data_IF_664915458670
#
_entry.id   IF_664915458670
#
_cell.length_a   1.000
_cell.length_b   1.000
_cell.length_c   1.000
_cell.angle_alpha   90.00
_cell.angle_beta   90.00
_cell.angle_gamma   90.00
#
_symmetry.space_group_name_H-M   'P 1'
#
loop_
_entity.id
_entity.type
_entity.pdbx_description
1 polymer ?
#
# COMPACT_ATOMS: atom_id res chain seq x y z
N UNK A 1 -46.78 -35.80 -1.59
CA UNK A 1 -46.97 -34.34 -0.91
C UNK A 1 -45.72 -34.40 -0.24
N UNK A 2 -44.83 -33.40 -0.90
CA UNK A 2 -44.75 -31.99 -0.24
C UNK A 2 -43.78 -31.79 0.99
N UNK A 3 -42.55 -31.70 1.32
CA UNK A 3 -41.93 -30.29 0.51
C UNK A 3 -40.34 -30.53 0.94
N UNK A 4 -40.09 -29.68 -0.06
CA UNK A 4 -38.46 -29.68 0.08
C UNK A 4 -38.65 -27.68 -0.17
N UNK A 5 -37.87 -27.37 1.49
CA UNK A 5 -37.82 -26.02 1.86
C UNK A 5 -36.37 -25.71 1.38
N UNK A 6 -36.60 -24.81 -0.11
CA UNK A 6 -35.54 -24.59 -0.28
C UNK A 6 -35.22 -23.13 0.37
N UNK A 7 -34.18 -22.94 1.47
CA UNK A 7 -33.63 -21.89 2.43
C UNK A 7 -33.01 -20.62 0.92
N UNK A 8 -34.05 -20.09 0.32
CA UNK A 8 -33.53 -18.65 0.03
C UNK A 8 -33.07 -17.67 0.69
N UNK A 9 -31.82 -17.40 0.90
CA UNK A 9 -30.81 -16.62 1.70
C UNK A 9 -31.53 -15.31 1.02
N UNK A 10 -31.95 -14.55 2.01
CA UNK A 10 -32.36 -13.45 1.16
C UNK A 10 -31.03 -12.40 1.26
N UNK A 11 -30.78 -12.15 0.10
CA UNK A 11 -29.64 -11.54 -0.30
C UNK A 11 -29.67 -10.07 0.07
N UNK A 12 -29.05 -9.52 1.11
CA UNK A 12 -29.28 -8.49 1.28
C UNK A 12 -28.86 -6.79 0.48
N UNK A 13 -29.29 -5.94 0.00
CA UNK A 13 -29.25 -5.66 -0.26
C UNK A 13 -28.37 -4.57 -0.14
N UNK A 14 -27.34 -4.43 -0.52
CA UNK A 14 -25.46 -3.76 -0.38
C UNK A 14 -26.50 -2.39 -0.40
N UNK A 15 -25.74 -1.21 0.06
CA UNK A 15 -25.85 0.31 -0.33
C UNK A 15 -24.95 0.72 -1.19
N UNK A 16 -24.95 1.97 -1.43
CA UNK A 16 -24.12 2.15 -2.61
C UNK A 16 -22.91 2.38 -2.23
N UNK A 17 -22.49 2.89 -0.54
CA UNK A 17 -20.79 2.38 -0.25
C UNK A 17 -20.43 1.27 0.07
N UNK A 18 -21.41 0.32 0.59
CA UNK A 18 -20.66 -0.91 0.79
C UNK A 18 -20.45 -1.80 -0.51
N UNK A 19 -21.24 -1.40 -1.72
CA UNK A 19 -21.07 -2.04 -2.74
C UNK A 19 -19.74 -1.42 -3.30
N UNK A 20 -19.41 -0.17 -3.41
CA UNK A 20 -18.73 0.78 -4.10
C UNK A 20 -16.99 0.31 -3.28
N UNK A 21 -17.04 -0.29 -2.00
CA UNK A 21 -16.24 -1.11 -0.73
C UNK A 21 -15.80 -2.36 -1.19
N UNK A 22 -16.71 -3.12 -2.03
CA UNK A 22 -16.90 -4.14 -2.35
C UNK A 22 -16.56 -4.61 -3.70
N UNK A 23 -16.67 -3.94 -4.36
CA UNK A 23 -16.14 -3.25 -6.06
C UNK A 23 -14.36 -2.98 -5.29
N UNK A 24 -14.09 -2.21 -4.76
CA UNK A 24 -12.63 -1.92 -4.48
C UNK A 24 -11.47 -2.99 -3.78
N UNK A 25 -12.42 -3.72 -2.71
CA UNK A 25 -11.68 -4.91 -2.43
C UNK A 25 -11.55 -6.22 -3.66
N UNK A 26 -12.25 -6.17 -4.01
CA UNK A 26 -12.37 -7.16 -5.59
C UNK A 26 -11.45 -6.81 -6.17
N UNK A 27 -11.14 -5.02 -6.68
CA UNK A 27 -10.06 -4.85 -7.60
C UNK A 27 -8.61 -4.62 -6.55
N UNK A 28 -8.58 -4.63 -5.54
CA UNK A 28 -7.38 -4.56 -4.71
C UNK A 28 -6.88 -5.86 -4.30
N UNK A 29 -7.12 -7.16 -5.08
CA UNK A 29 -7.06 -8.58 -4.87
C UNK A 29 -6.24 -8.82 -6.14
N UNK A 30 -6.52 -7.98 -7.19
CA UNK A 30 -6.19 -7.87 -8.32
C UNK A 30 -5.63 -7.33 -9.04
N UNK A 31 -4.73 -5.66 -8.53
CA UNK A 31 -3.66 -4.82 -9.03
C UNK A 31 -2.70 -5.19 -8.33
N UNK A 32 -2.44 -6.14 -7.67
CA UNK A 32 -1.18 -6.81 -7.01
C UNK A 32 -0.33 -7.08 -8.11
N UNK A 33 -0.71 -7.73 -9.21
CA UNK A 33 -0.35 -8.94 -10.02
C UNK A 33 -0.58 -8.52 -11.26
N UNK A 34 -1.62 -7.85 -11.79
CA UNK A 34 -2.42 -7.06 -12.72
C UNK A 34 -2.13 -6.44 -13.55
N UNK A 35 -1.04 -5.76 -13.95
CA UNK A 35 -1.18 -4.23 -15.05
C UNK A 35 -2.76 -3.71 -15.43
N UNK A 36 -2.79 -2.48 -15.46
CA UNK A 36 -4.00 -2.01 -15.77
C UNK A 36 -4.75 -2.33 -17.34
N UNK A 37 -3.95 -2.85 -17.83
CA UNK A 37 -4.34 -2.85 -19.41
C UNK A 37 -4.85 -4.47 -19.06
N UNK A 38 -4.58 -4.87 -18.53
CA UNK A 38 -4.73 -6.36 -18.19
C UNK A 38 -6.24 -7.10 -17.00
N UNK A 39 -6.35 -5.64 -16.11
CA UNK A 39 -7.41 -5.94 -15.62
C UNK A 39 -8.73 -5.85 -16.03
N UNK A 40 -9.11 -7.01 -15.92
CA UNK A 40 -10.66 -7.22 -16.33
C UNK A 40 -11.75 -6.98 -15.50
N UNK A 41 -12.54 -5.80 -16.35
CA UNK A 41 -13.37 -5.04 -15.49
C UNK A 41 -14.68 -6.15 -15.56
N UNK A 42 -15.05 -7.01 -16.78
CA UNK A 42 -15.65 -8.06 -16.63
C UNK A 42 -16.07 -8.75 -15.44
N UNK A 43 -14.48 -9.67 -15.41
CA UNK A 43 -14.08 -10.23 -14.13
C UNK A 43 -14.32 -9.92 -12.76
N UNK A 44 -14.33 -8.67 -12.70
CA UNK A 44 -14.02 -7.77 -11.43
C UNK A 44 -16.07 -7.79 -11.06
N UNK A 45 -16.76 -7.57 -12.13
CA UNK A 45 -18.10 -7.25 -11.94
C UNK A 45 -18.72 -8.73 -11.50
N UNK A 46 -18.34 -9.93 -12.05
CA UNK A 46 -19.13 -10.87 -12.36
C UNK A 46 -18.64 -11.67 -10.82
N UNK A 47 -17.38 -11.22 -10.34
CA UNK A 47 -17.08 -11.71 -8.85
C UNK A 47 -17.97 -11.19 -7.77
N UNK A 48 -18.34 -9.18 -8.17
CA UNK A 48 -19.27 -9.01 -7.21
C UNK A 48 -20.82 -9.13 -7.33
N UNK A 49 -20.85 -10.07 -8.42
CA UNK A 49 -22.45 -10.56 -9.06
C UNK A 49 -23.47 -9.34 -9.36
N UNK A 50 -22.74 -8.65 -10.16
CA UNK A 50 -23.35 -6.95 -11.10
C UNK A 50 -23.26 -7.03 -12.49
N UNK A 51 -23.61 -6.59 -12.72
CA UNK A 51 -23.84 -6.06 -14.21
C UNK A 51 -22.11 -5.09 -14.59
N UNK A 52 -21.43 -5.26 -16.12
CA UNK A 52 -20.72 -4.58 -16.18
C UNK A 52 -21.08 -2.73 -16.18
N UNK A 53 -21.93 -2.80 -16.74
CA UNK A 53 -22.59 -1.25 -16.66
C UNK A 53 -23.32 -0.42 -15.31
N UNK A 54 -23.24 -1.32 -14.49
CA UNK A 54 -23.11 -1.01 -12.70
C UNK A 54 -22.04 -0.67 -12.43
N UNK A 55 -20.75 -1.44 -12.67
CA UNK A 55 -19.85 -1.08 -12.47
C UNK A 55 -19.01 -0.04 -12.84
N UNK A 56 -19.47 0.48 -13.89
CA UNK A 56 -19.27 1.77 -14.56
C UNK A 56 -19.80 3.12 -13.94
N UNK A 57 -21.53 2.42 -13.53
CA UNK A 57 -21.90 3.32 -12.42
C UNK A 57 -21.07 4.16 -11.06
N UNK A 58 -20.52 3.08 -11.23
CA UNK A 58 -19.60 3.95 -9.80
C UNK A 58 -18.11 4.29 -10.29
N UNK A 59 -17.93 3.86 -11.41
CA UNK A 59 -16.46 4.02 -11.77
C UNK A 59 -16.50 4.41 -13.24
N UNK A 60 -16.79 5.81 -13.35
CA UNK A 60 -17.20 6.15 -15.11
C UNK A 60 -15.76 5.31 -16.48
N UNK A 61 -14.49 5.22 -16.20
CA UNK A 61 -13.94 5.11 -16.99
C UNK A 61 -13.07 3.75 -16.16
N UNK A 62 -12.01 3.02 -16.56
CA UNK A 62 -11.09 1.34 -16.22
C UNK A 62 -10.22 2.51 -15.26
N UNK A 63 -9.56 3.62 -15.62
CA UNK A 63 -8.47 4.64 -15.18
C UNK A 63 -9.47 4.78 -14.03
N UNK A 64 -10.32 5.06 -13.62
CA UNK A 64 -11.08 6.12 -12.28
C UNK A 64 -11.46 4.83 -11.56
N UNK A 65 -11.63 3.16 -11.53
CA UNK A 65 -11.44 1.92 -10.85
C UNK A 65 -10.28 1.99 -10.30
N UNK A 66 -9.17 1.94 -11.34
CA UNK A 66 -7.66 1.48 -11.08
C UNK A 66 -7.53 2.41 -10.13
N UNK A 67 -7.65 4.04 -10.39
CA UNK A 67 -6.80 4.91 -9.37
C UNK A 67 -7.59 4.88 -8.21
N UNK A 68 -8.72 4.41 -8.18
CA UNK A 68 -10.00 4.32 -6.52
C UNK A 68 -9.22 2.93 -6.18
N UNK A 69 -8.76 1.93 -6.70
CA UNK A 69 -7.91 0.75 -6.36
C UNK A 69 -6.83 1.25 -5.37
N UNK A 70 -5.47 1.80 -6.60
CA UNK A 70 -4.53 2.68 -6.13
C UNK A 70 -4.71 3.57 -5.05
N UNK A 71 -5.79 4.31 -4.65
CA UNK A 71 -5.62 4.79 -3.36
C UNK A 71 -6.65 4.11 -2.17
N UNK A 72 -7.23 3.22 -2.43
CA UNK A 72 -7.21 2.19 -1.39
C UNK A 72 -6.05 1.37 -1.36
N UNK A 73 -5.41 0.76 -1.59
CA UNK A 73 -4.15 0.39 -1.21
C UNK A 73 -3.33 1.37 -0.78
N UNK A 74 -3.18 2.48 -0.74
CA UNK A 74 -2.33 3.26 -0.14
C UNK A 74 -2.95 3.47 0.94
N UNK A 75 -3.76 3.80 0.90
CA UNK A 75 -4.58 3.74 2.53
C UNK A 75 -5.04 2.28 3.03
N UNK A 76 -4.66 1.43 2.29
CA UNK A 76 -4.65 0.10 3.20
C UNK A 76 -3.35 -0.08 3.63
N UNK A 77 -2.19 0.41 3.49
CA UNK A 77 -1.12 0.42 3.18
C UNK A 77 -0.47 1.34 5.23
N UNK A 78 -1.02 2.35 5.13
CA UNK A 78 -1.15 3.31 5.83
C UNK A 78 -1.53 2.80 7.56
N UNK A 79 -3.32 2.31 7.27
CA UNK A 79 -3.65 1.58 8.88
C UNK A 79 -2.84 0.04 8.82
N UNK A 80 -2.24 -0.55 8.17
CA UNK A 80 -1.46 -1.87 8.36
C UNK A 80 0.16 -1.62 8.73
N UNK A 81 0.39 -0.67 8.71
CA UNK A 81 1.85 -0.16 8.93
C UNK A 81 2.01 1.59 9.73
N UNK A 82 0.60 1.13 10.82
CA UNK A 82 0.22 2.44 11.87
C UNK A 82 0.87 1.32 12.82
N UNK A 83 2.11 2.33 13.86
CA UNK A 83 2.44 1.90 14.62
C UNK A 83 1.60 1.74 16.43
N UNK A 84 1.67 0.84 17.56
CA UNK A 84 0.85 1.28 18.25
C UNK A 84 1.36 3.11 19.44
N UNK A 85 0.63 3.63 19.02
CA UNK A 85 1.48 4.90 20.06
C UNK A 85 1.58 4.66 21.68
N UNK A 86 1.17 4.16 22.18
CA UNK A 86 1.64 4.39 23.15
C UNK A 86 3.35 3.55 23.79
N UNK A 87 3.36 3.26 22.30
CA UNK A 87 4.57 2.30 22.37
C UNK A 87 5.81 3.36 22.75
N UNK A 88 7.03 3.17 23.33
CA UNK A 88 8.42 4.17 22.74
C UNK A 88 8.44 4.20 21.52
N UNK A 89 8.86 5.71 21.44
CA UNK A 89 9.02 5.90 19.75
C UNK A 89 10.42 5.23 19.04
N UNK A 90 11.36 5.18 19.40
CA UNK A 90 12.22 3.84 18.96
C UNK A 90 11.31 2.47 18.55
N UNK A 91 10.56 2.27 19.33
CA UNK A 91 9.80 0.61 19.01
C UNK A 91 8.50 0.87 17.89
N UNK A 92 8.35 2.23 17.88
CA UNK A 92 7.39 2.92 16.61
C UNK A 92 7.94 2.49 15.47
N UNK A 93 9.21 3.77 15.44
CA UNK A 93 10.17 3.55 14.33
C UNK A 93 10.67 2.36 13.86
N UNK A 94 10.89 1.39 14.60
CA UNK A 94 11.42 0.07 14.34
C UNK A 94 10.16 -1.04 13.69
N UNK A 95 9.14 -0.56 14.02
CA UNK A 95 7.85 -1.04 13.70
C UNK A 95 7.30 -0.77 12.32
N UNK A 96 7.43 0.68 12.12
CA UNK A 96 7.00 1.03 11.05
C UNK A 96 8.12 0.62 10.10
N UNK A 97 8.87 0.40 10.10
CA UNK A 97 10.35 0.71 9.09
C UNK A 97 10.01 -1.10 9.00
N UNK A 98 10.16 -2.18 9.57
CA UNK A 98 9.56 -3.30 9.76
C UNK A 98 8.29 -3.77 8.54
N UNK A 99 7.09 -3.21 9.18
CA UNK A 99 5.97 -3.15 8.43
C UNK A 99 6.06 -2.75 6.67
N UNK A 100 6.68 -1.73 6.97
CA UNK A 100 7.02 -1.06 5.02
C UNK A 100 7.76 -2.20 4.84
N UNK A 101 9.04 -2.02 5.11
CA UNK A 101 10.20 -3.22 4.17
C UNK A 101 9.00 -5.21 4.26
N UNK A 102 8.38 -5.83 4.55
CA UNK A 102 7.29 -6.91 4.61
C UNK A 102 6.80 -6.43 3.09
N UNK A 103 6.13 -5.31 3.72
CA UNK A 103 5.28 -4.86 2.13
C UNK A 103 5.83 -4.60 1.03
N UNK A 104 6.70 -3.91 1.12
CA UNK A 104 7.38 -3.95 0.13
C UNK A 104 8.30 -5.54 -0.49
N UNK A 105 8.68 -6.23 0.02
CA UNK A 105 9.03 -7.68 0.02
C UNK A 105 7.57 -8.18 -0.59
N UNK A 106 6.58 -8.17 0.00
CA UNK A 106 5.49 -8.98 -0.79
C UNK A 106 4.79 -8.46 -1.65
N UNK A 107 5.24 -7.46 -2.08
CA UNK A 107 4.31 -6.38 -3.56
C UNK A 107 5.80 -5.94 -4.45
N UNK A 108 6.91 -6.67 -4.60
CA UNK A 108 8.09 -6.19 -4.81
C UNK A 108 7.90 -5.57 -6.29
N UNK A 109 7.37 -6.07 -7.46
CA UNK A 109 7.19 -6.27 -8.36
C UNK A 109 6.33 -4.45 -9.18
N UNK A 110 4.86 -5.04 -8.02
CA UNK A 110 4.16 -3.29 -7.91
C UNK A 110 4.99 -2.19 -7.29
N UNK A 111 5.94 -2.47 -6.51
CA UNK A 111 6.41 -1.45 -5.81
C UNK A 111 7.76 -0.84 -6.94
N UNK A 112 8.56 -1.81 -7.73
CA UNK A 112 9.47 -1.18 -8.44
C UNK A 112 8.43 -0.94 -10.01
N UNK A 113 7.11 -0.87 -10.00
CA UNK A 113 6.55 -0.42 -10.88
C UNK A 113 6.33 1.28 -11.34
N UNK A 114 5.90 0.98 -9.02
CA UNK A 114 5.49 2.03 -8.95
C UNK A 114 7.24 3.40 -8.92
N UNK A 115 7.91 3.15 -8.40
CA UNK A 115 9.16 3.50 -7.86
C UNK A 115 10.09 4.06 -9.11
N UNK A 116 10.19 3.06 -10.24
CA UNK A 116 11.01 3.68 -11.41
C UNK A 116 9.74 3.91 -12.40
N UNK A 117 8.67 4.41 -12.03
CA UNK A 117 7.93 5.05 -13.47
C UNK A 117 7.09 4.62 -14.25
N UNK A 118 7.12 2.78 -13.66
CA UNK A 118 6.63 1.97 -14.92
C UNK A 118 5.23 1.48 -14.35
N UNK A 119 4.78 1.74 -13.85
CA UNK A 119 3.11 2.10 -13.12
C UNK A 119 2.46 1.64 -14.87
N UNK A 120 2.18 0.04 -14.95
CA UNK A 120 1.28 -0.05 -16.08
C UNK A 120 -0.43 0.79 -16.42
N UNK A 121 -0.19 1.63 -17.52
CA UNK A 121 -1.37 2.69 -17.68
C UNK A 121 -0.79 3.61 -18.38
N UNK A 122 0.30 3.78 -18.76
CA UNK A 122 0.82 4.73 -20.06
C UNK A 122 0.89 6.18 -18.92
N UNK A 123 1.44 7.59 -19.35
CA UNK A 123 1.63 7.96 -19.30
C UNK A 123 0.69 9.10 -18.20
N UNK A 124 -0.91 8.83 -18.13
CA UNK A 124 -1.92 9.04 -17.51
C UNK A 124 -2.39 8.52 -16.36
N UNK A 125 -1.75 7.46 -15.76
CA UNK A 125 -2.13 6.68 -14.79
C UNK A 125 -0.59 7.22 -13.73
N UNK A 126 0.26 7.30 -14.43
CA UNK A 126 1.67 7.63 -13.74
C UNK A 126 1.34 8.51 -12.55
N UNK A 127 1.03 10.03 -13.07
CA UNK A 127 1.10 11.00 -11.81
C UNK A 127 0.35 11.15 -10.64
N UNK A 128 -1.48 10.13 -10.98
CA UNK A 128 -2.26 10.06 -10.09
C UNK A 128 -1.98 9.30 -9.23
N UNK A 129 -1.24 8.88 -9.42
CA UNK A 129 -0.52 7.03 -9.00
C UNK A 129 0.59 7.49 -7.85
N UNK A 130 1.62 8.30 -8.50
CA UNK A 130 2.64 8.79 -7.93
C UNK A 130 2.23 9.81 -6.62
N UNK A 131 1.34 10.24 -6.64
CA UNK A 131 0.59 11.15 -5.85
C UNK A 131 0.29 10.52 -4.92
N UNK A 132 -0.52 9.57 -4.71
CA UNK A 132 -0.90 8.16 -3.68
C UNK A 132 0.39 7.87 -2.97
N UNK A 133 1.63 7.62 -3.48
CA UNK A 133 3.08 7.23 -3.28
C UNK A 133 3.27 8.26 -2.36
N UNK A 134 3.11 9.86 -2.73
CA UNK A 134 3.81 10.54 -1.82
C UNK A 134 3.02 10.42 -0.83
N UNK A 135 1.61 10.68 -0.83
CA UNK A 135 0.77 11.09 0.26
C UNK A 135 1.23 10.00 1.29
N UNK A 136 1.25 8.91 1.00
CA UNK A 136 1.83 7.21 1.96
C UNK A 136 2.86 7.85 2.61
N UNK A 137 4.17 8.73 1.98
CA UNK A 137 5.22 8.91 2.50
C UNK A 137 5.55 9.79 3.10
N UNK A 138 4.60 10.77 3.21
CA UNK A 138 3.94 11.77 4.17
C UNK A 138 3.37 11.67 5.31
N UNK A 139 2.55 10.89 5.11
CA UNK A 139 2.03 10.76 6.32
C UNK A 139 2.78 9.23 7.18
N UNK A 140 3.66 8.46 6.63
CA UNK A 140 4.67 7.70 7.41
C UNK A 140 5.94 8.71 7.82
N UNK A 141 6.57 9.75 7.16
CA UNK A 141 7.39 10.92 7.31
C UNK A 141 6.35 11.33 9.10
N UNK A 142 5.49 11.61 8.80
CA UNK A 142 4.95 12.65 9.75
C UNK A 142 4.59 11.51 11.26
N UNK A 143 4.09 10.35 11.10
CA UNK A 143 4.58 9.34 11.90
C UNK A 143 6.02 9.23 12.94
N UNK A 144 6.69 9.24 11.70
CA UNK A 144 8.66 9.37 12.53
C UNK A 144 8.27 10.47 13.20
N UNK A 145 8.34 11.80 12.35
CA UNK A 145 8.95 12.66 13.06
C UNK A 145 8.13 12.96 14.35
N UNK A 146 6.34 12.53 14.64
CA UNK A 146 5.74 12.77 15.95
C UNK A 146 6.14 11.49 16.98
N UNK A 147 6.34 10.02 16.43
CA UNK A 147 6.86 9.28 17.70
C UNK A 147 8.55 9.50 18.17
N UNK A 148 9.57 10.41 17.86
CA UNK A 148 10.39 10.48 18.10
C UNK A 148 10.51 11.78 18.57
N UNK A 149 9.24 12.73 18.74
CA UNK A 149 9.62 14.08 19.15
C UNK A 149 10.25 15.09 18.07
N UNK A 150 10.75 14.93 16.99
CA UNK A 150 11.23 15.57 16.18
C UNK A 150 10.92 17.51 16.15
N UNK A 151 11.59 18.31 15.98
CA UNK A 151 11.85 19.68 15.51
C UNK A 151 10.94 19.36 14.10
N UNK A 152 10.44 20.27 13.40
CA UNK A 152 9.30 20.29 12.44
C UNK A 152 10.96 20.34 11.07
N UNK A 153 12.04 21.29 11.29
CA UNK A 153 13.09 21.39 10.52
C UNK A 153 13.53 19.89 10.17
N UNK A 154 13.59 19.12 10.86
CA UNK A 154 14.43 17.43 10.92
C UNK A 154 13.63 16.71 9.58
N UNK A 155 12.29 16.96 9.24
CA UNK A 155 10.94 16.47 8.67
C UNK A 155 11.96 16.04 7.12
N UNK A 156 12.89 17.26 6.91
CA UNK A 156 12.74 16.68 4.88
C UNK A 156 13.95 15.68 5.39
N UNK A 157 15.09 15.61 6.42
CA UNK A 157 15.74 14.31 6.42
C UNK A 157 15.10 12.60 6.79
N UNK A 158 14.01 12.84 7.61
CA UNK A 158 12.96 11.52 8.08
C UNK A 158 12.60 11.17 6.75
N UNK A 159 11.98 12.23 5.84
CA UNK A 159 11.49 12.35 4.43
C UNK A 159 12.25 11.27 3.60
N UNK A 160 13.83 11.92 3.56
CA UNK A 160 15.13 11.09 2.90
C UNK A 160 15.20 9.67 3.06
N UNK A 161 15.35 9.84 4.57
CA UNK A 161 15.50 8.19 5.53
C UNK A 161 14.49 6.86 4.44
N UNK A 162 13.02 7.45 4.57
CA UNK A 162 12.18 6.58 4.05
C UNK A 162 12.90 5.92 2.09
N UNK A 163 13.66 7.09 1.61
CA UNK A 163 14.05 6.09 0.40
C UNK A 163 14.96 5.46 0.43
N UNK A 164 15.83 5.81 1.71
CA UNK A 164 17.14 4.52 2.34
C UNK A 164 16.86 3.43 2.52
N UNK A 165 14.85 3.47 3.32
CA UNK A 165 14.21 1.84 3.74
C UNK A 165 14.06 1.32 2.51
N UNK A 166 13.44 2.28 1.28
CA UNK A 166 12.44 1.19 -0.12
C UNK A 166 13.88 1.40 -0.83
N UNK A 167 14.62 1.27 -0.42
CA UNK A 167 16.09 0.92 -1.72
C UNK A 167 16.68 -0.24 -0.98
N UNK A 168 16.81 -0.03 0.41
CA UNK A 168 17.35 -1.58 0.70
C UNK A 168 16.22 -2.78 0.91
N UNK A 169 14.94 -2.44 1.03
CA UNK A 169 13.98 -3.06 1.07
C UNK A 169 13.94 -3.32 -0.33
N UNK A 170 14.20 -2.92 -1.57
CA UNK A 170 13.84 -3.55 -2.82
C UNK A 170 15.05 -4.27 -3.52
N UNK A 171 16.52 -4.34 -2.99
CA UNK A 171 17.51 -4.86 -2.83
C UNK A 171 17.63 -6.20 -1.78
N UNK A 172 17.27 -6.19 -0.78
CA UNK A 172 17.12 -7.05 -0.21
C UNK A 172 16.14 -8.44 -0.56
N UNK A 173 14.63 -7.75 -1.08
CA UNK A 173 13.96 -8.69 -1.28
C UNK A 173 14.34 -8.89 -2.44
N UNK A 174 15.38 -9.11 -3.37
CA UNK A 174 15.59 -9.32 -4.53
C UNK A 174 16.56 -10.92 -4.36
N UNK A 175 16.81 -10.99 -3.06
CA UNK A 175 17.62 -12.18 -3.08
C UNK A 175 16.76 -13.30 -2.46
N UNK A 176 16.81 -14.24 -2.70
CA UNK A 176 15.78 -15.70 -2.86
C UNK A 176 15.79 -15.64 -0.97
N UNK A 177 14.64 -15.93 -0.65
CA UNK A 177 14.63 -16.28 1.38
C UNK A 177 15.73 -16.62 2.24
N UNK A 178 16.01 -17.69 1.31
CA UNK A 178 16.49 -19.26 2.10
C UNK A 178 18.45 -18.81 1.69
N UNK A 179 18.67 -17.43 0.94
CA UNK A 179 20.01 -17.16 0.31
C UNK A 179 20.19 -15.73 0.98
N UNK A 180 19.53 -15.37 2.26
CA UNK A 180 19.68 -14.09 2.22
C UNK A 180 20.37 -14.20 3.85
N UNK A 181 21.87 -13.79 3.23
CA UNK A 181 22.53 -13.44 4.79
C UNK A 181 21.91 -12.95 5.82
N UNK A 182 21.71 -11.28 5.70
CA UNK A 182 20.85 -10.93 6.54
C UNK A 182 19.42 -11.13 6.47
N UNK A 183 19.22 -10.94 8.16
CA UNK A 183 17.72 -11.61 8.20
C UNK A 183 17.15 -9.94 8.56
N UNK A 184 15.49 -10.29 8.21
CA UNK A 184 14.83 -9.30 8.17
C UNK A 184 14.80 -7.88 9.83
N UNK A 185 15.34 -8.87 11.08
CA UNK A 185 15.46 -8.04 12.04
C UNK A 185 16.60 -7.27 11.71
N UNK A 186 18.04 -7.83 11.27
CA UNK A 186 19.35 -7.12 11.13
C UNK A 186 19.04 -5.68 10.06
N UNK A 187 18.09 -6.25 8.83
CA UNK A 187 17.60 -4.87 8.17
C UNK A 187 17.20 -3.80 8.80
N UNK A 188 16.01 -4.21 9.86
CA UNK A 188 15.65 -3.10 10.30
C UNK A 188 16.21 -2.32 11.21
N UNK A 189 17.23 -3.27 11.75
CA UNK A 189 18.05 -2.33 12.50
C UNK A 189 19.03 -1.16 11.59
N UNK A 190 20.06 -2.52 10.89
CA UNK A 190 20.52 -1.21 9.64
C UNK A 190 19.77 0.09 9.48
N UNK A 191 18.30 -0.11 8.96
CA UNK A 191 18.14 1.30 8.88
C UNK A 191 17.29 2.18 10.12
N UNK A 192 17.13 1.59 11.06
CA UNK A 192 17.15 2.66 11.93
C UNK A 192 18.47 3.34 12.80
N UNK A 193 19.75 2.47 12.51
CA UNK A 193 20.35 3.15 13.13
C UNK A 193 21.31 3.73 12.00
N UNK A 194 20.96 4.12 10.67
CA UNK A 194 20.91 4.72 9.28
C UNK A 194 20.00 6.14 9.54
N UNK A 195 18.78 6.18 10.13
CA UNK A 195 18.04 7.66 10.48
C UNK A 195 19.24 8.00 11.49
N UNK A 196 19.36 7.39 12.96
CA UNK A 196 19.97 8.05 13.82
C UNK A 196 21.25 8.73 13.46
N UNK A 197 22.02 8.02 12.57
CA UNK A 197 23.23 9.06 11.78
C UNK A 197 22.77 9.79 10.92
N UNK A 198 21.88 10.16 10.16
CA UNK A 198 21.50 11.15 9.44
C UNK A 198 20.92 12.43 10.22
N UNK A 199 20.17 12.12 11.41
CA UNK A 199 19.73 13.13 12.07
C UNK A 199 20.70 14.33 12.80
N UNK A 200 21.89 12.86 13.42
CA UNK A 200 22.79 13.47 13.94
C UNK A 200 23.81 14.44 12.96
N UNK A 201 24.00 14.19 11.31
CA UNK A 201 24.71 14.82 10.54
C UNK A 201 24.33 16.48 10.70
N UNK A 202 22.64 16.34 10.26
CA UNK A 202 21.67 17.08 10.16
C UNK A 202 21.71 18.09 11.36
N UNK A 203 22.24 17.76 12.14
CA UNK A 203 21.63 19.01 13.50
C UNK A 203 23.23 20.00 13.64
N UNK A 204 24.17 19.91 12.98
CA UNK A 204 25.32 21.15 12.52
C UNK A 204 24.95 21.89 12.06
#
# INVERSE_FOLDING_TARGET
>A
MLNNVSSQSVRRRLSADERRRQLLGIGLSRIVDTPIQDLSLDEVAADAGISRGLLFHYFPTKTDFYLACVAAAGRRMLRTTAPDEDAPGREQVETMARLMIEQIERRRAFYLALVHGRVAGGELAGQPVAEVYESVREVSTDRVVRALGLAPDRRPVVRAWWAYVEDRALTWSAVPAGDRELPLAGLVGECVEALDALLAISGR
#
